data_IF_947475314381
#
_entry.id   IF_947475314381
#
_cell.length_a   1.000
_cell.length_b   1.000
_cell.length_c   1.000
_cell.angle_alpha   90.00
_cell.angle_beta   90.00
_cell.angle_gamma   90.00
#
_symmetry.space_group_name_H-M   'P 1'
#
loop_
_entity.id
_entity.type
_entity.pdbx_description
1 polymer ?
#
# COMPACT_ATOMS: atom_id res chain seq x y z
N UNK A 1 14.38 21.30 -50.32
CA UNK A 1 14.89 22.43 -50.88
C UNK A 1 15.67 22.80 -50.64
N UNK A 2 16.55 23.28 -50.43
CA UNK A 2 17.62 23.91 -49.98
C UNK A 2 17.97 24.18 -48.41
N UNK A 3 19.37 23.64 -48.13
CA UNK A 3 21.04 24.13 -48.67
C UNK A 3 21.19 25.12 -47.56
N UNK A 4 22.68 24.22 -46.64
CA UNK A 4 23.42 25.11 -46.15
C UNK A 4 23.68 26.49 -45.59
N UNK A 5 24.65 26.36 -44.45
CA UNK A 5 25.91 26.49 -44.54
C UNK A 5 27.14 26.37 -43.25
N UNK A 6 28.06 25.14 -43.84
CA UNK A 6 29.16 25.59 -42.60
C UNK A 6 29.70 26.41 -42.24
N UNK A 7 30.60 27.06 -41.25
CA UNK A 7 31.65 28.09 -40.96
C UNK A 7 32.34 27.89 -40.09
N UNK A 8 33.72 26.91 -40.69
CA UNK A 8 35.13 26.73 -39.98
C UNK A 8 35.51 28.06 -40.00
N UNK A 9 36.03 28.56 -38.73
CA UNK A 9 37.57 29.71 -38.55
C UNK A 9 38.04 28.86 -37.23
N UNK A 10 39.27 28.38 -38.57
CA UNK A 10 40.68 27.92 -37.26
C UNK A 10 41.48 29.69 -37.22
N UNK A 11 42.08 29.70 -35.94
CA UNK A 11 42.78 30.72 -35.85
C UNK A 11 43.81 29.97 -35.01
N UNK A 12 45.08 29.87 -35.61
CA UNK A 12 46.56 29.79 -35.13
C UNK A 12 47.13 30.74 -34.59
N UNK A 13 48.08 31.19 -33.90
CA UNK A 13 48.96 31.83 -33.95
C UNK A 13 50.07 31.77 -32.25
N UNK A 14 50.79 30.89 -31.90
CA UNK A 14 51.79 31.54 -32.01
C UNK A 14 52.56 32.52 -31.07
N UNK A 15 53.38 32.41 -30.32
CA UNK A 15 54.00 33.12 -29.23
C UNK A 15 55.04 32.95 -28.65
N UNK A 16 55.72 32.29 -28.56
CA UNK A 16 57.09 31.91 -27.65
C UNK A 16 57.27 33.10 -26.50
N UNK A 17 57.98 32.58 -25.46
CA UNK A 17 57.83 33.24 -24.41
C UNK A 17 58.86 32.49 -23.26
N UNK A 18 60.08 32.54 -23.14
CA UNK A 18 60.60 31.93 -22.10
C UNK A 18 60.92 32.20 -20.57
N UNK A 19 61.43 31.29 -19.56
CA UNK A 19 61.84 31.84 -18.83
C UNK A 19 61.19 31.94 -17.50
N UNK A 20 61.21 31.12 -16.48
CA UNK A 20 62.29 30.45 -15.75
C UNK A 20 61.52 29.91 -14.45
N UNK A 21 61.66 28.39 -13.80
CA UNK A 21 61.64 28.38 -12.75
C UNK A 21 62.34 28.91 -11.52
N UNK A 22 62.02 28.98 -10.27
CA UNK A 22 62.43 27.68 -9.18
C UNK A 22 61.34 27.34 -8.37
N UNK A 23 61.08 26.14 -8.53
CA UNK A 23 60.90 25.43 -6.93
C UNK A 23 61.54 26.01 -5.56
N UNK A 24 61.35 25.55 -4.85
CA UNK A 24 60.67 24.99 -4.02
C UNK A 24 60.05 24.97 -2.96
N UNK A 25 59.43 23.93 -2.05
CA UNK A 25 59.14 23.59 -0.66
C UNK A 25 57.51 23.30 -0.18
N UNK A 26 57.44 21.65 -0.22
CA UNK A 26 57.05 21.08 0.52
C UNK A 26 56.12 21.98 1.77
N UNK A 27 55.13 21.28 1.38
CA UNK A 27 53.89 21.32 2.76
C UNK A 27 53.26 20.26 2.32
N UNK A 28 53.22 18.97 2.44
CA UNK A 28 52.44 18.12 3.13
C UNK A 28 50.73 18.32 2.76
N UNK A 29 50.63 17.00 2.50
CA UNK A 29 50.00 15.90 2.98
C UNK A 29 48.22 16.64 3.38
N UNK A 30 47.51 17.02 2.49
CA UNK A 30 46.23 16.61 2.85
C UNK A 30 46.07 15.30 2.10
N UNK A 31 45.51 13.87 2.92
CA UNK A 31 45.21 12.58 2.41
C UNK A 31 43.84 13.00 2.18
N UNK A 32 43.64 12.91 0.47
CA UNK A 32 42.87 12.88 -0.17
C UNK A 32 42.12 11.15 0.48
N UNK A 33 41.33 11.37 1.31
CA UNK A 33 40.45 10.07 1.75
C UNK A 33 39.74 9.70 0.18
N UNK A 34 40.44 8.36 0.30
CA UNK A 34 39.23 7.75 -1.03
C UNK A 34 37.70 7.92 -0.20
N UNK A 35 37.02 8.68 -1.48
CA UNK A 35 35.46 8.76 -1.03
C UNK A 35 35.27 7.61 -1.37
N UNK A 36 35.18 6.87 -0.59
CA UNK A 36 33.96 4.99 -0.42
C UNK A 36 32.90 5.48 -0.83
N UNK A 37 32.90 5.37 -2.49
CA UNK A 37 31.85 4.94 -3.13
C UNK A 37 31.00 4.06 -2.69
N UNK A 38 30.03 4.25 -1.53
CA UNK A 38 29.02 3.20 -0.70
C UNK A 38 28.94 2.29 -2.43
N UNK A 39 28.63 1.08 -2.34
CA UNK A 39 28.51 0.53 -3.28
C UNK A 39 26.85 0.85 -3.27
N UNK A 40 26.57 0.79 -4.58
CA UNK A 40 24.45 1.46 -4.81
C UNK A 40 24.36 0.25 -3.94
N UNK A 41 23.89 0.47 -2.75
CA UNK A 41 22.52 -0.16 -2.14
C UNK A 41 21.55 -0.78 -3.10
N UNK A 42 21.69 -2.21 -3.52
CA UNK A 42 20.55 -2.95 -4.10
C UNK A 42 19.48 -2.06 -3.78
N UNK A 43 18.94 -1.63 -4.45
CA UNK A 43 17.28 -1.40 -4.14
C UNK A 43 16.46 -2.24 -3.21
N UNK A 44 16.72 -2.93 -2.81
CA UNK A 44 16.04 -4.29 -1.64
C UNK A 44 14.56 -3.20 -2.00
N UNK A 45 13.60 -3.55 -2.74
CA UNK A 45 12.59 -2.83 -2.38
C UNK A 45 11.94 -2.75 -0.61
N UNK A 46 11.40 -1.35 -0.34
CA UNK A 46 11.59 -1.57 1.15
C UNK A 46 10.57 -2.72 1.56
N UNK A 47 11.00 -3.40 2.81
CA UNK A 47 10.21 -4.05 3.45
C UNK A 47 8.61 -3.36 3.90
N UNK A 48 7.80 -4.23 3.70
CA UNK A 48 6.63 -3.73 3.97
C UNK A 48 7.02 -3.46 5.50
N UNK A 49 5.89 -1.86 5.79
CA UNK A 49 5.94 -1.62 7.07
C UNK A 49 5.60 -2.72 8.23
N UNK A 50 5.80 -2.73 9.01
CA UNK A 50 5.45 -4.04 9.86
C UNK A 50 3.47 -3.55 10.63
N UNK A 51 3.11 -4.97 10.66
CA UNK A 51 1.57 -4.43 10.37
C UNK A 51 1.04 -3.77 12.43
N UNK A 52 0.59 -3.05 11.86
CA UNK A 52 -0.23 -2.40 13.80
C UNK A 52 -0.24 -3.37 14.64
N UNK A 53 -0.24 -2.68 16.27
CA UNK A 53 -0.09 -3.28 17.10
C UNK A 53 -1.26 -4.03 17.16
N UNK A 54 -2.67 -3.86 16.79
CA UNK A 54 -3.92 -4.48 16.83
C UNK A 54 -4.20 -5.45 15.91
N UNK A 55 -4.94 -6.31 15.90
CA UNK A 55 -5.31 -7.05 14.71
C UNK A 55 -6.25 -7.11 14.08
N UNK A 56 -5.89 -7.26 12.45
CA UNK A 56 -7.10 -6.71 11.59
C UNK A 56 -8.43 -7.22 11.78
N UNK A 57 -8.65 -7.81 12.16
CA UNK A 57 -10.30 -8.44 12.59
C UNK A 57 -10.54 -7.16 13.84
N UNK A 58 -9.79 -7.05 14.84
CA UNK A 58 -9.98 -5.71 15.68
C UNK A 58 -9.88 -4.47 15.22
N UNK A 59 -8.99 -4.09 14.08
CA UNK A 59 -9.06 -3.08 13.61
C UNK A 59 -10.28 -2.79 12.35
N UNK A 60 -10.66 -3.76 11.74
CA UNK A 60 -12.08 -3.89 11.30
C UNK A 60 -13.34 -3.99 12.16
N UNK A 61 -13.63 -4.34 13.16
CA UNK A 61 -14.56 -4.08 13.98
C UNK A 61 -14.25 -2.68 14.44
N UNK A 62 -13.42 -2.28 15.34
CA UNK A 62 -13.37 -0.63 15.77
C UNK A 62 -13.29 0.19 14.43
N UNK A 63 -13.41 -0.29 13.27
CA UNK A 63 -13.93 0.94 12.38
C UNK A 63 -12.28 1.60 12.01
N UNK A 64 -10.98 1.24 12.30
CA UNK A 64 -9.65 1.52 11.98
C UNK A 64 -9.00 1.53 11.09
N UNK A 65 -9.48 2.60 10.32
CA UNK A 65 -9.24 2.37 8.53
C UNK A 65 -7.69 2.55 8.06
N UNK A 66 -6.96 3.20 9.04
CA UNK A 66 -5.73 3.25 9.27
C UNK A 66 -4.91 1.86 9.55
N UNK A 67 -5.12 1.36 10.67
CA UNK A 67 -4.96 0.29 10.86
C UNK A 67 -5.16 -1.09 9.80
N UNK A 68 -6.35 -0.84 9.46
CA UNK A 68 -6.75 -1.97 8.17
C UNK A 68 -5.69 -1.92 6.93
N UNK A 69 -5.97 -0.52 6.44
CA UNK A 69 -4.84 -0.18 5.81
C UNK A 69 -3.09 -0.56 5.72
N UNK A 70 -2.44 -0.69 7.16
CA UNK A 70 -1.47 -0.76 7.29
C UNK A 70 -1.70 -1.90 7.36
N UNK A 71 -2.08 -3.08 7.46
CA UNK A 71 -2.00 -4.75 7.70
C UNK A 71 -2.08 -5.18 6.07
N UNK A 72 -3.00 -4.36 5.27
CA UNK A 72 -2.84 -4.67 3.80
C UNK A 72 -2.11 -3.89 3.01
N UNK A 73 -0.96 -3.11 3.43
CA UNK A 73 0.27 -2.74 2.84
C UNK A 73 1.36 -3.69 3.14
N UNK A 74 1.35 -3.87 5.20
CA UNK A 74 1.93 -5.56 5.04
C UNK A 74 2.16 -6.46 4.27
N UNK A 75 1.36 -6.80 3.72
CA UNK A 75 0.45 -8.21 2.71
C UNK A 75 -0.14 -9.09 3.65
N UNK A 76 -0.71 -9.28 4.61
CA UNK A 76 -1.14 -10.01 5.31
C UNK A 76 -2.44 -10.37 4.54
N UNK A 77 -2.92 -11.45 5.13
CA UNK A 77 -4.15 -12.47 4.49
C UNK A 77 -5.18 -11.90 4.55
N UNK A 78 -5.83 -11.33 3.65
CA UNK A 78 -7.18 -10.72 3.89
C UNK A 78 -8.52 -11.78 4.14
N UNK A 79 -8.92 -12.59 3.60
CA UNK A 79 -9.80 -13.82 3.88
C UNK A 79 -8.79 -14.90 5.26
N UNK A 80 -8.15 -14.54 5.89
CA UNK A 80 -7.92 -15.35 7.14
C UNK A 80 -8.91 -15.23 8.42
N UNK A 81 -9.76 -16.20 8.77
CA UNK A 81 -10.15 -16.17 9.44
C UNK A 81 -9.81 -16.05 11.26
N UNK A 82 -10.58 -15.48 12.14
CA UNK A 82 -10.09 -15.07 13.33
C UNK A 82 -10.09 -16.38 13.91
N UNK A 83 -8.96 -16.84 14.19
CA UNK A 83 -8.69 -18.07 15.13
C UNK A 83 -9.10 -18.09 16.67
N UNK A 84 -9.54 -16.82 16.95
CA UNK A 84 -10.00 -16.80 18.56
C UNK A 84 -11.57 -16.42 18.35
N UNK A 85 -12.51 -16.40 17.02
CA UNK A 85 -13.66 -16.19 17.42
C UNK A 85 -14.26 -17.30 16.45
N UNK A 86 -14.93 -17.63 17.86
CA UNK A 86 -15.93 -19.29 17.02
C UNK A 86 -16.58 -18.86 16.40
N UNK A 87 -16.97 -17.87 15.69
CA UNK A 87 -17.80 -17.74 14.24
C UNK A 87 -16.58 -18.03 13.02
N UNK A 88 -15.67 -17.99 13.37
CA UNK A 88 -14.43 -17.55 12.35
C UNK A 88 -14.58 -16.62 11.33
N UNK A 89 -14.59 -15.11 11.88
CA UNK A 89 -15.33 -14.08 10.98
C UNK A 89 -13.50 -14.24 10.12
N UNK A 90 -14.04 -13.72 8.74
CA UNK A 90 -12.74 -12.41 8.34
C UNK A 90 -12.73 -11.71 8.65
N UNK A 91 -11.68 -10.69 7.94
CA UNK A 91 -11.48 -8.89 7.96
C UNK A 91 -12.87 -8.33 7.84
N UNK A 92 -13.39 -8.77 6.46
CA UNK A 92 -14.49 -8.16 6.04
C UNK A 92 -16.08 -8.29 6.74
N UNK A 93 -16.31 -10.04 7.25
CA UNK A 93 -17.18 -10.02 8.04
C UNK A 93 -17.54 -9.26 9.51
N UNK A 94 -16.52 -8.98 10.02
CA UNK A 94 -15.86 -8.58 10.89
C UNK A 94 -16.18 -6.53 10.31
N UNK A 95 -16.28 -6.41 9.52
CA UNK A 95 -16.60 -5.03 8.75
C UNK A 95 -17.62 -4.23 8.44
N UNK A 96 -18.54 -5.64 7.63
CA UNK A 96 -19.91 -5.63 7.45
C UNK A 96 -20.65 -5.45 8.99
N UNK A 97 -20.65 -6.42 9.75
CA UNK A 97 -21.20 -6.85 11.12
C UNK A 97 -21.24 -5.63 11.98
N UNK A 98 -20.18 -4.90 12.21
CA UNK A 98 -19.64 -3.10 12.81
C UNK A 98 -20.18 -1.95 11.60
N UNK A 99 -20.73 -2.42 10.83
CA UNK A 99 -21.52 -1.39 9.69
C UNK A 99 -20.39 -0.09 8.74
N UNK A 100 -18.84 -0.98 9.15
CA UNK A 100 -17.62 -0.31 8.22
C UNK A 100 -17.79 0.38 7.01
N UNK A 101 -19.12 1.09 5.95
CA UNK A 101 -18.79 0.68 4.83
C UNK A 101 -17.49 1.22 4.05
N UNK A 102 -16.66 2.29 4.56
CA UNK A 102 -15.26 2.55 4.20
C UNK A 102 -14.36 1.67 3.91
N UNK A 103 -14.33 0.52 5.17
CA UNK A 103 -13.37 -0.66 5.26
C UNK A 103 -14.33 -1.96 4.41
N UNK A 104 -15.00 -1.92 4.10
CA UNK A 104 -15.51 -3.21 3.35
C UNK A 104 -15.00 -2.62 2.03
N UNK A 105 -15.14 -1.40 1.23
CA UNK A 105 -14.71 -0.87 0.20
C UNK A 105 -13.61 -1.01 -0.08
N UNK A 106 -12.77 -0.58 0.95
CA UNK A 106 -11.30 -1.07 1.11
C UNK A 106 -10.92 -2.89 0.86
N UNK A 107 -11.49 -3.12 1.85
CA UNK A 107 -10.63 -4.66 1.56
C UNK A 107 -11.49 -5.46 0.95
N UNK A 108 -12.23 -5.03 0.04
CA UNK A 108 -12.99 -5.57 -1.52
C UNK A 108 -12.11 -5.39 -2.59
N UNK A 109 -11.51 -3.88 -2.45
CA UNK A 109 -10.80 -3.18 -3.73
C UNK A 109 -9.19 -3.48 -3.57
N UNK A 110 -8.95 -4.37 -2.55
CA UNK A 110 -7.71 -5.26 -2.24
C UNK A 110 -7.72 -6.52 -2.34
N UNK A 111 -8.81 -6.86 -2.55
CA UNK A 111 -9.44 -8.71 -3.25
C UNK A 111 -9.50 -9.51 -1.89
N UNK A 112 -10.10 -9.01 -1.49
CA UNK A 112 -10.85 -9.98 -0.53
C UNK A 112 -12.01 -10.55 -0.71
N UNK A 113 -11.74 -12.27 -0.46
CA UNK A 113 -13.19 -12.69 -0.91
C UNK A 113 -14.42 -12.30 -0.25
N UNK A 114 -15.04 -12.06 -1.14
CA UNK A 114 -17.00 -11.61 -0.55
C UNK A 114 -17.82 -12.50 -0.69
N UNK A 115 -17.62 -13.72 -0.94
CA UNK A 115 -18.12 -15.14 -0.76
C UNK A 115 -17.67 -15.90 0.45
N UNK A 116 -17.03 -15.61 0.84
CA UNK A 116 -16.23 -15.76 2.23
C UNK A 116 -17.39 -16.68 3.09
N UNK A 117 -17.14 -17.32 3.48
CA UNK A 117 -18.15 -18.46 4.63
C UNK A 117 -18.01 -18.07 6.18
N UNK A 118 -18.40 -18.30 7.18
CA UNK A 118 -18.12 -18.35 8.75
C UNK A 118 -18.26 -19.52 9.18
N UNK A 119 -18.04 -19.81 9.93
CA UNK A 119 -18.51 -20.70 10.71
C UNK A 119 -19.86 -21.83 10.82
N UNK A 120 -20.79 -20.51 10.49
CA UNK A 120 -22.19 -21.17 10.91
C UNK A 120 -22.81 -20.77 9.32
N UNK A 121 -21.91 -20.42 8.23
CA UNK A 121 -22.35 -20.62 6.79
C UNK A 121 -22.63 -19.33 6.12
N UNK A 122 -22.76 -18.51 6.95
CA UNK A 122 -23.14 -16.77 6.61
C UNK A 122 -22.37 -16.42 5.69
N UNK A 123 -22.05 -15.92 5.02
CA UNK A 123 -21.66 -14.90 3.67
C UNK A 123 -21.47 -13.32 4.28
N UNK A 124 -20.73 -12.61 3.84
CA UNK A 124 -21.54 -11.06 4.44
C UNK A 124 -22.88 -10.35 4.23
N UNK A 125 -23.22 -10.87 2.94
CA UNK A 125 -24.09 -10.41 2.27
C UNK A 125 -25.21 -11.22 2.95
N UNK A 126 -25.29 -12.06 3.60
CA UNK A 126 -26.33 -13.11 4.51
C UNK A 126 -26.64 -12.01 6.16
N UNK A 127 -25.17 -11.68 6.46
CA UNK A 127 -25.33 -10.49 7.96
C UNK A 127 -25.98 -9.32 7.52
N UNK A 128 -25.53 -8.87 6.38
CA UNK A 128 -26.11 -7.72 6.26
C UNK A 128 -27.81 -7.49 5.59
N UNK A 129 -28.24 -8.87 5.28
CA UNK A 129 -29.40 -8.80 4.95
C UNK A 129 -30.31 -9.30 6.12
N UNK A 130 -29.81 -10.09 7.06
CA UNK A 130 -30.33 -10.31 8.52
C UNK A 130 -31.01 -9.14 8.72
N UNK A 131 -32.11 -8.93 8.97
CA UNK A 131 -33.04 -8.33 9.85
C UNK A 131 -32.99 -8.21 11.56
N UNK A 132 -32.53 -7.32 11.98
CA UNK A 132 -32.43 -6.76 13.54
C UNK A 132 -33.32 -5.88 13.99
N UNK A 133 -34.81 -6.45 14.29
CA UNK A 133 -35.46 -5.57 14.71
C UNK A 133 -35.41 -4.54 15.76
N UNK A 134 -34.31 -4.71 16.29
CA UNK A 134 -33.56 -3.24 16.86
C UNK A 134 -33.02 -2.36 16.30
N UNK A 135 -32.26 -2.60 15.33
CA UNK A 135 -31.70 -1.92 14.14
C UNK A 135 -32.54 -0.53 14.54
N UNK A 136 -31.78 0.87 14.28
CA UNK A 136 -32.23 2.28 14.21
C UNK A 136 -32.42 2.27 12.34
N UNK A 137 -33.21 3.34 12.32
CA UNK A 137 -33.56 3.38 10.79
C UNK A 137 -31.97 3.91 10.36
N UNK A 138 -31.06 4.74 10.83
CA UNK A 138 -29.87 4.87 10.47
C UNK A 138 -28.85 3.81 10.19
N UNK A 139 -29.31 2.67 10.90
CA UNK A 139 -28.15 1.14 10.57
C UNK A 139 -28.58 0.88 9.79
N UNK A 140 -29.77 0.71 9.39
CA UNK A 140 -30.83 0.04 8.59
C UNK A 140 -30.38 0.47 6.88
N UNK A 141 -30.33 2.05 6.67
CA UNK A 141 -29.75 2.49 5.68
C UNK A 141 -28.55 2.21 5.82
N UNK A 142 -27.62 2.20 6.66
CA UNK A 142 -26.55 1.98 6.26
C UNK A 142 -26.21 0.76 5.89
N UNK A 143 -26.50 -0.84 6.52
CA UNK A 143 -26.84 -2.01 6.00
C UNK A 143 -27.09 -2.06 4.54
N UNK A 144 -27.80 -1.18 4.27
CA UNK A 144 -28.55 -1.27 2.86
C UNK A 144 -27.31 -0.28 2.00
N UNK A 145 -26.79 0.13 2.19
CA UNK A 145 -25.77 0.76 1.55
C UNK A 145 -24.34 -0.35 1.26
N UNK A 146 -24.20 -1.18 2.33
CA UNK A 146 -23.00 -1.97 2.50
C UNK A 146 -23.70 -2.98 1.58
N UNK A 147 -24.89 -3.53 1.72
CA UNK A 147 -25.48 -4.40 0.53
C UNK A 147 -25.27 -4.37 -1.10
N UNK A 148 -26.14 -3.07 -1.09
CA UNK A 148 -25.58 -2.49 -2.60
C UNK A 148 -24.30 -2.55 -2.72
N UNK A 149 -23.06 -2.44 -2.15
CA UNK A 149 -21.70 -2.72 -2.41
C UNK A 149 -21.44 -3.99 -2.46
N UNK A 150 -21.59 -4.77 -1.63
CA UNK A 150 -21.51 -6.16 -1.38
C UNK A 150 -22.31 -6.66 -2.99
N UNK A 151 -23.77 -6.46 -3.47
CA UNK A 151 -23.93 -7.13 -4.31
C UNK A 151 -23.23 -6.62 -5.93
N UNK A 152 -23.01 -5.14 -5.88
CA UNK A 152 -22.09 -4.58 -6.99
C UNK A 152 -20.82 -5.41 -7.10
N UNK A 153 -19.71 -5.92 -6.21
CA UNK A 153 -18.98 -6.42 -6.22
C UNK A 153 -19.00 -8.11 -6.41
N UNK A 154 -20.55 -8.77 -6.76
CA UNK A 154 -20.57 -9.84 -6.92
C UNK A 154 -20.75 -10.63 -5.53
N UNK A 155 -21.25 -10.38 -4.22
CA UNK A 155 -21.95 -10.84 -3.79
C UNK A 155 -22.82 -11.89 -3.90
N UNK A 156 -22.50 -13.25 -3.21
CA UNK A 156 -24.34 -14.09 -3.33
C UNK A 156 -24.39 -14.66 -1.89
N UNK A 157 -25.43 -14.24 -1.44
CA UNK A 157 -26.55 -14.55 -0.28
C UNK A 157 -26.12 -16.67 -0.37
N UNK A 158 -25.79 -16.79 0.72
CA UNK A 158 -25.70 -18.63 0.83
C UNK A 158 -26.84 -18.78 0.86
N UNK A 159 -27.06 -19.98 -0.18
CA UNK A 159 -28.34 -20.92 -0.20
C UNK A 159 -28.77 -21.76 0.81
N UNK A 160 -29.62 -21.35 2.23
CA UNK A 160 -29.91 -21.87 3.32
C UNK A 160 -30.72 -22.40 2.62
N UNK A 161 -30.31 -24.49 3.01
CA UNK A 161 -31.18 -25.33 2.74
C UNK A 161 -32.18 -25.87 3.68
#
# INVERSE_FOLDING_TARGET
MKKILSLMVAFTVVGCGRETAPEPSIAEASVAEPVIVKPVAEIIPPEPPPPPAISIWDAARAGDFEAVRGHIDSRENLDEPDAGDPLKQTPLHCAVASGHKAIVELLLAKGADINAKRADGLTALDIVLKDDPGASDDDRALRKAIAGVLVRNGATAAKHK
#
